data_IF_426881002654
#
_entry.id   IF_426881002654
#
_cell.length_a   1.000
_cell.length_b   1.000
_cell.length_c   1.000
_cell.angle_alpha   90.00
_cell.angle_beta   90.00
_cell.angle_gamma   90.00
#
_symmetry.space_group_name_H-M   'P 1'
#
loop_
_entity.id
_entity.type
_entity.pdbx_description
1 polymer ?
#
# COMPACT_ATOMS: atom_id res chain seq x y z
N UNK A 1 -24.21 32.14 -30.53
CA UNK A 1 -24.22 31.21 -29.51
C UNK A 1 -23.44 31.83 -28.17
N UNK A 2 -23.85 31.07 -26.86
CA UNK A 2 -23.13 31.81 -25.41
C UNK A 2 -22.43 30.65 -25.15
N UNK A 3 -21.33 31.32 -24.53
CA UNK A 3 -20.52 30.47 -25.04
C UNK A 3 -20.14 29.31 -23.92
N UNK A 4 -21.02 29.44 -23.36
CA UNK A 4 -21.86 28.25 -22.41
C UNK A 4 -21.97 27.07 -23.07
N UNK A 5 -23.45 26.65 -24.19
CA UNK A 5 -23.50 25.81 -24.75
C UNK A 5 -22.18 25.28 -25.97
N UNK A 6 -21.28 26.11 -26.50
CA UNK A 6 -20.34 25.48 -27.08
C UNK A 6 -19.42 24.29 -26.08
N UNK A 7 -19.00 25.15 -25.03
CA UNK A 7 -18.43 24.16 -23.83
C UNK A 7 -19.53 23.13 -23.64
N UNK A 8 -20.41 23.09 -23.34
CA UNK A 8 -21.51 21.91 -23.15
C UNK A 8 -21.37 21.09 -24.24
N UNK A 9 -21.10 21.56 -25.68
CA UNK A 9 -21.17 20.19 -26.69
C UNK A 9 -19.45 20.19 -27.31
N UNK A 10 -18.88 21.03 -26.48
CA UNK A 10 -17.20 19.84 -26.73
C UNK A 10 -17.48 19.06 -25.39
N UNK A 11 -17.91 19.00 -24.49
CA UNK A 11 -17.56 18.10 -23.45
C UNK A 11 -17.99 17.03 -23.54
N UNK A 12 -19.59 17.56 -24.12
CA UNK A 12 -20.51 16.26 -24.82
C UNK A 12 -20.17 15.62 -25.98
N UNK A 13 -19.14 15.50 -26.46
CA UNK A 13 -18.59 15.13 -27.70
C UNK A 13 -17.90 13.94 -27.74
N UNK A 14 -18.67 12.78 -28.05
CA UNK A 14 -18.40 11.48 -28.42
C UNK A 14 -16.66 11.18 -28.28
N UNK A 15 -16.59 12.07 -29.33
CA UNK A 15 -14.93 11.77 -29.68
C UNK A 15 -13.79 12.50 -28.36
N UNK A 16 -14.46 13.46 -27.45
CA UNK A 16 -13.54 13.77 -26.04
C UNK A 16 -13.79 12.63 -25.28
N UNK A 17 -14.69 12.09 -25.52
CA UNK A 17 -15.36 10.82 -24.17
C UNK A 17 -14.49 9.46 -24.07
N UNK A 18 -14.32 9.01 -25.85
CA UNK A 18 -13.20 8.09 -26.21
C UNK A 18 -12.00 8.45 -25.71
N UNK A 19 -11.45 9.90 -26.20
CA UNK A 19 -9.90 10.20 -25.60
C UNK A 19 -9.99 9.85 -23.72
N UNK A 20 -10.88 10.70 -23.45
CA UNK A 20 -11.00 10.16 -21.66
C UNK A 20 -10.95 8.81 -20.78
N UNK A 21 -11.56 7.86 -21.84
CA UNK A 21 -11.62 6.56 -21.56
C UNK A 21 -10.24 6.04 -21.82
N UNK A 22 -9.53 6.25 -22.91
CA UNK A 22 -8.24 5.65 -23.36
C UNK A 22 -7.41 6.41 -22.20
N UNK A 23 -7.32 7.74 -22.23
CA UNK A 23 -6.58 7.96 -21.20
C UNK A 23 -6.27 7.26 -19.58
N UNK A 24 -7.72 6.64 -19.21
CA UNK A 24 -8.06 6.14 -17.86
C UNK A 24 -7.55 4.30 -18.04
N UNK A 25 -7.74 3.97 -19.59
CA UNK A 25 -7.15 2.87 -19.54
C UNK A 25 -5.46 3.13 -19.31
N UNK A 26 -4.72 4.03 -20.25
CA UNK A 26 -3.80 3.80 -19.99
C UNK A 26 -2.57 4.09 -18.61
N UNK A 27 -3.21 4.96 -17.93
CA UNK A 27 -3.26 5.42 -16.33
C UNK A 27 -3.10 3.63 -15.95
N UNK A 28 -4.31 3.35 -15.95
CA UNK A 28 -4.68 2.26 -15.20
C UNK A 28 -4.01 0.62 -16.14
N UNK A 29 -3.08 0.73 -17.03
CA UNK A 29 -2.70 -0.18 -17.22
C UNK A 29 -0.81 -0.41 -16.98
N UNK A 30 -0.62 1.50 -16.98
CA UNK A 30 0.61 1.67 -15.65
C UNK A 30 0.85 1.34 -14.87
N UNK A 31 -0.60 1.34 -14.21
CA UNK A 31 -0.50 1.39 -12.32
C UNK A 31 -0.72 -0.38 -12.46
N UNK A 32 -0.99 -1.23 -13.42
CA UNK A 32 -0.84 -2.67 -13.60
C UNK A 32 0.53 -3.36 -13.52
N UNK A 33 1.01 -2.45 -14.32
CA UNK A 33 2.78 -3.52 -14.32
C UNK A 33 3.41 -2.78 -13.71
N UNK A 34 3.18 -1.58 -12.94
CA UNK A 34 3.75 -1.26 -11.55
C UNK A 34 3.51 -2.17 -10.86
N UNK A 35 2.28 -3.04 -10.66
CA UNK A 35 1.89 -3.76 -9.31
C UNK A 35 2.78 -4.92 -9.65
N UNK A 36 2.92 -5.48 -10.96
CA UNK A 36 3.16 -6.40 -11.10
C UNK A 36 5.07 -6.39 -10.99
N UNK A 37 5.45 -5.45 -11.24
CA UNK A 37 6.98 -5.68 -11.18
C UNK A 37 7.32 -5.12 -9.77
N UNK A 38 6.66 -4.47 -8.44
CA UNK A 38 6.86 -4.37 -7.53
C UNK A 38 6.35 -5.05 -5.99
N UNK A 39 5.39 -6.08 -6.60
CA UNK A 39 4.70 -7.12 -6.22
C UNK A 39 3.70 -6.92 -5.13
N UNK A 40 3.51 -5.31 -4.97
CA UNK A 40 2.64 -4.39 -3.85
C UNK A 40 1.93 -3.40 -4.57
N UNK A 41 0.85 -3.67 -4.73
CA UNK A 41 -0.28 -2.96 -4.57
C UNK A 41 -1.02 -1.71 -3.68
N UNK A 42 -0.21 -2.02 -2.86
CA UNK A 42 -0.16 -0.53 -2.20
C UNK A 42 0.66 0.63 -2.48
N UNK A 43 2.05 0.64 -3.46
CA UNK A 43 2.64 1.51 -3.95
C UNK A 43 2.21 1.92 -5.57
N UNK A 44 0.91 0.84 -5.62
CA UNK A 44 0.81 1.35 -7.23
C UNK A 44 -0.70 2.40 -7.00
N UNK A 45 -1.27 1.73 -5.84
CA UNK A 45 -2.59 2.64 -5.59
C UNK A 45 -2.27 3.95 -5.02
N UNK A 46 -1.06 4.55 -4.30
CA UNK A 46 -0.48 6.14 -4.07
C UNK A 46 0.30 6.46 -5.23
N UNK A 47 1.15 5.49 -6.35
CA UNK A 47 1.75 6.74 -7.03
C UNK A 47 0.96 6.66 -8.18
N UNK A 48 -0.18 5.85 -8.82
CA UNK A 48 -0.44 5.83 -9.75
C UNK A 48 -1.91 6.25 -9.76
N UNK A 49 -3.24 5.57 -9.13
CA UNK A 49 -4.25 5.86 -8.70
C UNK A 49 -4.71 7.26 -7.64
N UNK A 50 -3.77 7.80 -6.96
CA UNK A 50 -3.39 8.57 -6.10
C UNK A 50 -2.83 10.09 -6.78
N UNK A 51 -2.98 9.42 -8.47
CA UNK A 51 -1.99 10.80 -9.13
C UNK A 51 -2.77 11.84 -9.50
N UNK A 52 -2.13 13.12 -9.37
CA UNK A 52 -3.13 14.39 -10.03
C UNK A 52 -3.79 14.22 -11.23
N UNK A 53 -3.02 13.01 -12.06
CA UNK A 53 -3.55 12.60 -13.02
C UNK A 53 -4.74 11.96 -13.12
N UNK A 54 -4.66 10.93 -12.67
CA UNK A 54 -6.09 10.10 -12.19
C UNK A 54 -7.20 11.27 -11.94
N UNK A 55 -7.10 11.85 -11.01
CA UNK A 55 -8.05 12.30 -10.28
C UNK A 55 -8.93 13.63 -11.14
N UNK A 56 -7.99 14.11 -12.36
CA UNK A 56 -8.47 15.14 -13.35
C UNK A 56 -8.89 14.59 -14.16
N UNK A 57 -8.91 13.27 -14.29
CA UNK A 57 -9.02 12.20 -16.11
C UNK A 57 -10.68 11.56 -15.47
N UNK A 58 -10.65 11.43 -13.79
CA UNK A 58 -12.09 11.28 -13.46
C UNK A 58 -12.72 12.21 -13.28
N UNK A 59 -12.44 13.52 -12.94
CA UNK A 59 -13.03 14.31 -13.10
C UNK A 59 -13.83 14.94 -14.45
N UNK A 60 -12.93 15.04 -15.46
CA UNK A 60 -13.01 14.97 -16.99
C UNK A 60 -14.26 14.50 -17.01
N UNK A 61 -14.20 12.80 -16.66
CA UNK A 61 -15.20 11.96 -16.82
C UNK A 61 -16.74 12.22 -16.59
N UNK A 62 -16.74 12.68 -15.21
CA UNK A 62 -17.75 13.26 -14.03
C UNK A 62 -18.23 14.29 -15.23
N UNK A 63 -17.24 15.67 -15.57
CA UNK A 63 -17.68 16.39 -16.20
C UNK A 63 -18.41 16.18 -17.63
N UNK A 64 -17.89 15.11 -18.22
CA UNK A 64 -18.30 14.49 -19.68
C UNK A 64 -19.85 13.91 -19.83
N UNK A 65 -20.30 13.29 -18.87
CA UNK A 65 -21.30 12.28 -18.55
C UNK A 65 -22.39 13.12 -17.78
N UNK A 66 -22.22 14.23 -16.87
CA UNK A 66 -22.91 15.59 -16.86
C UNK A 66 -23.87 15.99 -17.73
N UNK A 67 -22.47 16.41 -18.70
CA UNK A 67 -22.89 17.35 -19.88
C UNK A 67 -23.64 16.46 -21.07
N UNK A 68 -23.46 14.94 -21.68
CA UNK A 68 -24.12 14.30 -22.37
C UNK A 68 -25.54 14.58 -21.44
N UNK A 69 -25.91 14.21 -20.29
CA UNK A 69 -27.43 14.13 -19.88
C UNK A 69 -28.07 15.36 -19.91
N UNK A 70 -27.13 16.55 -19.83
CA UNK A 70 -27.62 17.71 -20.00
C UNK A 70 -28.03 18.10 -21.47
N UNK A 71 -27.06 17.58 -22.05
CA UNK A 71 -27.43 17.79 -23.89
C UNK A 71 -28.30 17.32 -24.29
N UNK A 72 -28.73 16.12 -23.56
CA UNK A 72 -29.78 15.20 -24.46
C UNK A 72 -31.60 15.73 -23.48
N UNK A 73 -31.47 16.64 -22.71
CA UNK A 73 -32.31 16.70 -22.28
C UNK A 73 -33.30 17.46 -23.04
N UNK A 74 -35.06 17.47 -23.13
CA UNK A 74 -35.62 16.37 -22.40
C UNK A 74 -35.87 15.07 -21.96
N UNK A 75 -35.67 14.34 -21.43
CA UNK A 75 -35.56 12.82 -21.08
C UNK A 75 -37.21 12.34 -21.23
N UNK A 76 -37.33 10.92 -22.19
CA UNK A 76 -38.06 9.90 -22.49
C UNK A 76 -38.08 9.03 -22.02
N UNK A 77 -39.00 8.36 -21.49
CA UNK A 77 -38.80 6.96 -20.80
C UNK A 77 -38.08 5.59 -21.98
N UNK A 78 -38.03 6.07 -23.30
CA UNK A 78 -37.01 5.39 -23.94
C UNK A 78 -35.22 5.57 -23.26
N UNK A 79 -35.16 6.55 -23.35
CA UNK A 79 -33.82 7.02 -22.54
C UNK A 79 -33.45 6.60 -21.13
N UNK A 80 -34.66 6.06 -20.43
CA UNK A 80 -34.41 5.83 -18.67
C UNK A 80 -32.80 4.58 -18.69
N UNK A 81 -32.70 3.89 -19.48
CA UNK A 81 -31.28 3.34 -19.23
C UNK A 81 -30.01 3.66 -19.99
N UNK A 82 -30.42 4.66 -20.81
CA UNK A 82 -28.72 5.92 -20.92
C UNK A 82 -28.62 6.90 -19.84
N UNK A 83 -29.67 7.55 -19.22
CA UNK A 83 -30.02 8.05 -17.91
C UNK A 83 -29.49 6.71 -16.76
N UNK A 84 -29.84 6.51 -16.44
CA UNK A 84 -29.73 5.41 -15.18
C UNK A 84 -28.50 4.81 -15.04
N UNK A 85 -27.15 4.60 -17.11
CA UNK A 85 -25.80 4.27 -16.29
C UNK A 85 -25.02 5.05 -16.16
N UNK A 86 -25.72 6.39 -16.87
CA UNK A 86 -25.08 7.84 -16.42
C UNK A 86 -24.80 8.03 -14.67
N UNK A 87 -25.86 7.99 -14.67
CA UNK A 87 -26.37 8.20 -13.15
C UNK A 87 -25.28 7.30 -11.64
N UNK A 88 -25.53 6.56 -12.34
CA UNK A 88 -24.83 4.69 -11.94
C UNK A 88 -23.38 4.83 -11.56
N UNK A 89 -22.70 5.29 -12.67
CA UNK A 89 -21.51 5.55 -12.98
C UNK A 89 -20.71 6.62 -11.86
N UNK A 90 -21.99 8.03 -11.51
CA UNK A 90 -21.93 8.92 -11.10
C UNK A 90 -21.54 8.78 -9.87
N UNK A 91 -22.57 7.67 -9.38
CA UNK A 91 -22.82 7.38 -8.08
C UNK A 91 -21.67 6.36 -7.46
N UNK A 92 -21.36 5.82 -8.46
CA UNK A 92 -19.97 5.04 -8.20
C UNK A 92 -18.94 5.74 -8.08
N UNK A 93 -18.55 6.71 -8.60
CA UNK A 93 -16.95 7.71 -8.82
C UNK A 93 -17.49 8.90 -7.45
N UNK A 94 -18.71 8.91 -7.14
CA UNK A 94 -18.77 9.97 -5.69
C UNK A 94 -18.42 8.29 -4.66
N UNK A 95 -18.82 7.64 -4.44
CA UNK A 95 -18.89 6.30 -3.20
C UNK A 95 -17.21 5.63 -3.31
N UNK A 96 -16.52 6.06 -4.29
CA UNK A 96 -15.19 5.69 -4.73
C UNK A 96 -14.25 7.08 -3.94
N UNK A 97 -14.38 8.13 -4.15
CA UNK A 97 -14.19 9.38 -3.40
C UNK A 97 -14.82 9.27 -1.67
N UNK A 98 -15.48 9.21 -1.44
CA UNK A 98 -15.91 8.90 0.15
C UNK A 98 -15.24 7.73 0.66
N UNK A 99 -15.09 6.65 -0.09
CA UNK A 99 -14.18 5.36 0.48
C UNK A 99 -12.66 5.78 0.58
N UNK A 100 -12.29 6.64 -0.50
CA UNK A 100 -10.69 7.21 -0.01
C UNK A 100 -10.70 7.62 0.61
N UNK A 101 -11.94 8.75 1.32
CA UNK A 101 -11.04 10.11 2.26
C UNK A 101 -11.55 9.86 3.48
N UNK A 102 -12.39 8.24 3.57
CA UNK A 102 -12.96 8.01 4.91
C UNK A 102 -12.92 6.15 5.08
N UNK A 103 -12.52 5.70 4.32
CA UNK A 103 -12.36 4.07 4.63
C UNK A 103 -11.06 3.73 5.36
N UNK A 104 -11.47 2.75 5.49
CA UNK A 104 -10.22 2.05 6.61
C UNK A 104 -10.03 0.77 6.25
N UNK A 105 -8.49 0.39 5.42
CA UNK A 105 -8.73 -0.79 4.60
C UNK A 105 -7.73 -1.87 5.60
N UNK A 106 -8.00 -3.15 5.73
CA UNK A 106 -8.05 -4.17 6.57
C UNK A 106 -8.30 -5.72 6.00
N UNK A 107 -6.90 -6.41 6.30
CA UNK A 107 -6.90 -7.90 6.17
C UNK A 107 -7.76 -8.68 7.27
N UNK A 108 -8.32 -9.20 6.85
CA UNK A 108 -8.67 -10.64 7.90
C UNK A 108 -8.00 -12.23 7.34
N UNK A 109 -7.42 -13.06 7.37
CA UNK A 109 -6.78 -14.08 7.25
C UNK A 109 -7.37 -15.24 7.97
N UNK A 110 -8.50 -16.17 7.87
CA UNK A 110 -8.58 -17.60 8.50
C UNK A 110 -8.30 -18.57 7.62
N UNK A 111 -7.99 -19.27 8.73
CA UNK A 111 -7.65 -20.91 8.82
C UNK A 111 -9.24 -21.36 8.55
N UNK A 112 -9.16 -22.96 8.15
CA UNK A 112 -9.98 -23.96 7.68
C UNK A 112 -10.60 -23.98 9.33
N UNK A 113 -12.01 -24.20 9.36
CA UNK A 113 -12.59 -24.14 10.94
C UNK A 113 -12.47 -22.84 11.67
N UNK A 114 -11.80 -21.62 11.48
CA UNK A 114 -11.18 -20.51 12.29
C UNK A 114 -12.68 -19.71 12.39
N UNK A 115 -12.91 -19.06 13.63
CA UNK A 115 -13.52 -17.63 13.64
C UNK A 115 -12.86 -16.88 13.55
N UNK A 116 -12.73 -15.47 13.43
CA UNK A 116 -12.08 -14.39 13.88
C UNK A 116 -13.67 -13.00 13.51
N UNK A 117 -12.93 -12.55 14.66
CA UNK A 117 -14.12 -11.08 14.95
C UNK A 117 -12.97 -9.84 15.10
N UNK A 118 -11.73 -9.79 14.61
CA UNK A 118 -10.83 -8.79 14.44
C UNK A 118 -10.45 -8.49 13.26
N UNK A 119 -10.36 -7.41 12.86
CA UNK A 119 -9.36 -7.04 11.04
C UNK A 119 -8.01 -6.53 11.56
N UNK A 120 -7.13 -6.76 10.93
CA UNK A 120 -5.83 -6.42 11.12
C UNK A 120 -5.70 -5.35 9.86
N UNK A 121 -5.40 -4.12 10.42
CA UNK A 121 -5.28 -3.07 9.89
C UNK A 121 -3.63 -2.82 9.57
N UNK A 122 -3.65 -3.03 8.18
CA UNK A 122 -1.81 -2.64 8.03
C UNK A 122 -1.57 -0.98 8.67
N UNK A 123 -1.41 -1.03 9.69
CA UNK A 123 -0.55 -0.04 9.92
C UNK A 123 0.75 -0.20 9.65
N UNK A 124 1.65 1.20 9.73
CA UNK A 124 2.68 1.20 8.97
C UNK A 124 3.71 1.25 10.53
N UNK A 125 3.69 0.17 10.93
CA UNK A 125 3.98 0.33 12.52
C UNK A 125 5.42 -0.15 13.04
N UNK A 126 6.21 0.57 12.98
CA UNK A 126 7.52 0.14 13.54
C UNK A 126 7.32 -0.44 15.14
N UNK A 127 7.36 -1.92 15.03
CA UNK A 127 7.36 -2.69 16.40
C UNK A 127 8.61 -3.43 16.85
N UNK A 128 9.35 -2.76 17.97
CA UNK A 128 10.43 -3.19 18.99
C UNK A 128 10.40 -4.65 19.28
N UNK A 129 10.50 -5.57 19.62
CA UNK A 129 10.47 -6.61 20.57
C UNK A 129 11.67 -6.89 21.53
N UNK A 130 11.72 -6.81 22.43
CA UNK A 130 12.43 -7.13 23.60
C UNK A 130 11.82 -8.59 23.95
N UNK A 131 13.16 -9.38 24.22
CA UNK A 131 13.22 -10.32 25.34
C UNK A 131 14.27 -10.38 26.50
N UNK A 132 13.31 -10.35 27.67
CA UNK A 132 14.39 -10.30 28.96
C UNK A 132 15.04 -11.59 29.29
N UNK A 133 14.19 -12.69 29.12
CA UNK A 133 14.62 -14.04 29.16
C UNK A 133 14.71 -15.20 28.45
N UNK A 134 14.84 -14.89 26.58
CA UNK A 134 14.88 -15.39 25.36
C UNK A 134 14.31 -16.00 25.13
N UNK A 135 12.71 -16.66 26.27
CA UNK A 135 12.11 -17.40 25.79
C UNK A 135 10.59 -16.80 25.29
N UNK A 136 10.30 -15.52 25.99
CA UNK A 136 8.91 -14.64 25.63
C UNK A 136 9.62 -13.23 24.96
N UNK A 137 9.08 -12.86 23.60
CA UNK A 137 9.21 -11.80 23.32
C UNK A 137 8.00 -10.79 23.31
N UNK A 138 8.34 -9.34 23.87
CA UNK A 138 7.83 -8.50 24.16
C UNK A 138 7.46 -7.59 23.52
N UNK A 139 6.16 -6.70 23.23
CA UNK A 139 6.20 -5.44 22.49
C UNK A 139 6.70 -4.48 23.52
N UNK A 140 8.38 -3.89 23.22
CA UNK A 140 8.85 -3.03 23.98
C UNK A 140 8.36 -1.62 23.23
N UNK A 141 8.01 -1.18 22.25
CA UNK A 141 7.79 -0.02 21.60
C UNK A 141 7.27 -0.72 20.46
N UNK A 142 6.16 0.34 20.14
CA UNK A 142 5.05 0.53 19.08
C UNK A 142 5.11 1.93 18.85
N UNK A 143 5.22 2.37 17.16
CA UNK A 143 4.60 3.77 16.81
C UNK A 143 4.53 3.55 15.08
N UNK A 144 3.90 4.45 14.79
CA UNK A 144 3.47 4.39 13.17
C UNK A 144 4.14 5.54 12.69
N UNK A 145 5.26 4.71 11.49
CA UNK A 145 5.74 5.20 10.96
C UNK A 145 5.42 5.22 9.25
N UNK A 146 5.65 6.00 8.82
CA UNK A 146 5.48 6.46 7.04
C UNK A 146 7.13 6.48 6.79
N UNK A 147 7.92 5.38 6.58
CA UNK A 147 9.41 5.25 5.94
C UNK A 147 9.53 5.12 4.14
N UNK A 148 8.19 5.00 3.64
CA UNK A 148 8.37 4.65 2.19
C UNK A 148 7.93 6.58 1.72
N UNK A 149 7.73 7.31 2.54
CA UNK A 149 7.53 9.07 1.99
C UNK A 149 8.98 9.86 2.56
N UNK A 150 8.89 9.16 3.79
CA UNK A 150 9.83 10.29 4.76
C UNK A 150 10.99 9.20 5.16
N UNK A 151 11.63 8.70 4.75
CA UNK A 151 12.79 7.85 5.00
C UNK A 151 13.67 8.38 6.25
N UNK A 152 14.66 7.36 7.21
CA UNK A 152 15.39 7.96 8.03
C UNK A 152 16.43 7.92 7.23
N UNK A 153 16.94 9.03 7.36
CA UNK A 153 18.70 9.66 6.94
C UNK A 153 19.85 9.46 7.99
N UNK A 154 21.28 9.51 7.68
CA UNK A 154 22.25 9.17 8.31
C UNK A 154 21.86 10.88 8.89
N UNK A 155 21.57 12.08 8.53
CA UNK A 155 21.59 13.16 9.23
C UNK A 155 19.94 13.52 10.10
N UNK A 156 18.87 12.97 9.76
CA UNK A 156 18.19 13.03 10.25
C UNK A 156 17.00 11.12 10.65
N UNK A 157 18.18 10.60 11.81
CA UNK A 157 17.66 9.67 12.16
C UNK A 157 16.26 9.62 12.64
N UNK A 158 15.27 8.23 12.49
CA UNK A 158 14.42 7.87 13.58
C UNK A 158 14.58 6.95 14.56
N UNK A 159 14.77 7.81 15.92
CA UNK A 159 15.05 7.31 17.07
C UNK A 159 14.51 6.65 18.10
N UNK A 160 14.81 6.17 18.45
CA UNK A 160 13.33 5.07 19.81
C UNK A 160 14.36 4.71 21.22
N UNK A 161 13.91 5.44 22.14
CA UNK A 161 14.53 5.29 23.85
C UNK A 161 13.96 3.75 23.63
N UNK A 162 14.92 3.00 24.20
CA UNK A 162 14.60 2.02 24.81
C UNK A 162 15.43 2.01 26.59
N UNK A 163 14.36 2.90 27.10
CA UNK A 163 15.34 3.11 29.09
C UNK A 163 16.42 4.03 28.75
N UNK A 164 17.65 3.29 28.99
CA UNK A 164 19.14 3.99 28.97
C UNK A 164 19.90 3.93 27.51
N UNK A 165 19.78 2.81 26.69
CA UNK A 165 19.69 2.55 25.27
C UNK A 165 19.15 3.62 24.39
N UNK A 166 19.47 3.30 22.93
CA UNK A 166 19.46 4.27 21.79
C UNK A 166 18.84 3.11 20.71
N UNK A 167 18.05 3.12 20.41
CA UNK A 167 17.92 2.59 18.58
C UNK A 167 17.64 3.31 17.78
N UNK A 168 18.78 3.32 16.84
CA UNK A 168 18.73 4.16 15.84
C UNK A 168 18.41 3.80 14.27
N UNK A 169 17.73 4.30 13.80
CA UNK A 169 17.35 4.09 12.11
C UNK A 169 17.45 5.54 11.40
N UNK A 170 18.91 4.47 10.36
CA UNK A 170 19.71 5.62 9.43
C UNK A 170 19.22 5.36 8.33
N UNK A 171 18.53 4.37 8.07
CA UNK A 171 18.50 4.40 6.26
C UNK A 171 17.43 3.39 6.54
N UNK A 172 16.40 3.55 5.54
CA UNK A 172 15.84 2.48 4.93
C UNK A 172 15.57 2.12 3.95
N UNK A 173 15.42 0.94 3.44
CA UNK A 173 15.78 0.26 2.15
C UNK A 173 14.34 -0.44 1.88
N UNK A 174 13.51 -0.45 0.94
CA UNK A 174 12.48 -0.74 0.48
C UNK A 174 12.97 -2.11 -0.20
N UNK A 175 12.34 -3.43 0.14
CA UNK A 175 12.76 -4.74 -0.42
C UNK A 175 14.07 -5.59 0.27
N UNK A 176 14.54 -5.18 1.29
CA UNK A 176 15.84 -5.55 1.49
C UNK A 176 15.76 -6.75 1.63
N UNK A 177 16.36 -7.81 1.63
CA UNK A 177 16.77 -9.34 2.02
C UNK A 177 17.68 -8.85 3.32
N UNK A 178 16.89 -10.01 4.11
CA UNK A 178 17.91 -9.83 5.65
C UNK A 178 18.65 -10.69 5.18
N UNK A 179 19.81 -10.21 5.47
CA UNK A 179 21.17 -10.78 5.48
C UNK A 179 21.67 -10.51 7.19
N UNK A 180 22.53 -11.61 7.69
CA UNK A 180 22.63 -11.90 8.91
C UNK A 180 24.09 -12.66 8.93
N UNK A 181 25.26 -11.38 9.32
CA UNK A 181 26.63 -12.28 9.17
C UNK A 181 26.63 -12.63 10.78
N UNK A 182 26.88 -13.64 11.06
CA UNK A 182 27.63 -14.36 12.23
C UNK A 182 29.20 -14.12 12.62
N UNK A 183 29.19 -13.20 13.24
CA UNK A 183 30.93 -12.60 13.70
C UNK A 183 31.50 -13.91 14.67
N UNK A 184 32.94 -14.40 14.21
CA UNK A 184 33.29 -15.01 15.85
C UNK A 184 33.80 -14.20 16.64
N UNK A 185 33.45 -14.83 17.51
CA UNK A 185 33.53 -14.21 19.39
C UNK A 185 34.44 -14.77 19.36
N UNK A 186 35.19 -14.72 20.83
CA UNK A 186 36.03 -15.29 21.92
C UNK A 186 35.78 -15.23 23.10
N UNK A 187 34.40 -14.66 23.39
CA UNK A 187 33.68 -14.69 24.61
C UNK A 187 32.98 -16.27 24.85
N UNK A 188 33.23 -17.17 25.82
CA UNK A 188 32.91 -18.12 26.13
C UNK A 188 31.50 -18.46 26.06
N UNK A 189 30.58 -17.31 26.47
CA UNK A 189 29.76 -17.14 27.07
C UNK A 189 28.60 -16.80 25.92
N UNK A 190 29.33 -16.82 24.42
CA UNK A 190 27.99 -16.68 23.38
C UNK A 190 27.92 -18.25 22.73
N UNK A 191 28.00 -19.21 23.51
CA UNK A 191 27.43 -20.54 23.04
C UNK A 191 28.26 -20.93 21.90
N UNK A 192 28.08 -22.07 21.34
CA UNK A 192 28.45 -22.51 20.24
C UNK A 192 27.16 -22.26 19.02
N UNK A 193 27.98 -22.55 17.11
CA UNK A 193 27.20 -22.22 16.63
C UNK A 193 27.37 -23.03 15.46
N UNK A 194 26.50 -23.56 14.90
CA UNK A 194 26.59 -24.59 13.36
C UNK A 194 26.36 -23.83 12.26
N UNK A 195 26.97 -23.77 11.25
CA UNK A 195 26.40 -23.42 10.06
C UNK A 195 26.29 -24.86 9.24
N UNK A 196 25.34 -24.58 8.75
CA UNK A 196 24.32 -25.68 7.22
C UNK A 196 23.63 -25.30 6.25
N UNK A 197 23.74 -25.80 5.68
CA UNK A 197 23.72 -25.37 3.82
C UNK A 197 22.49 -26.90 3.39
N UNK A 198 21.24 -26.13 2.82
CA UNK A 198 20.35 -26.88 2.31
C UNK A 198 20.06 -26.93 0.78
N UNK A 199 20.71 -27.82 -0.10
CA UNK A 199 20.57 -27.69 -1.38
C UNK A 199 19.31 -28.85 -1.83
N UNK A 200 18.90 -28.31 -3.10
CA UNK A 200 18.15 -29.04 -3.79
C UNK A 200 17.62 -28.09 -5.20
N UNK A 201 17.28 -28.71 -6.21
CA UNK A 201 16.62 -28.09 -7.80
C UNK A 201 16.37 -26.97 -7.43
N UNK A 202 15.19 -26.57 -6.82
CA UNK A 202 14.49 -25.36 -5.99
C UNK A 202 15.11 -24.80 -5.04
N UNK A 203 15.78 -25.11 -4.20
CA UNK A 203 16.73 -24.19 -3.02
C UNK A 203 17.87 -23.96 -2.87
N UNK A 204 18.34 -23.59 -2.25
CA UNK A 204 19.53 -23.79 -1.52
C UNK A 204 20.01 -21.88 -0.58
N UNK A 205 20.06 -23.16 0.34
CA UNK A 205 20.19 -21.74 1.69
C UNK A 205 21.35 -22.27 2.68
N UNK A 206 21.49 -20.98 3.30
CA UNK A 206 23.12 -21.35 4.49
C UNK A 206 22.42 -20.65 5.39
N UNK A 207 22.01 -21.29 6.77
CA UNK A 207 21.48 -20.78 7.90
C UNK A 207 22.47 -21.15 8.95
N UNK A 208 22.41 -20.40 10.26
CA UNK A 208 23.00 -21.21 11.43
C UNK A 208 22.06 -21.22 12.74
N UNK A 209 22.86 -22.59 12.99
CA UNK A 209 21.76 -22.74 14.62
C UNK A 209 23.24 -22.53 15.65
N UNK A 210 22.59 -21.84 16.64
CA UNK A 210 23.17 -21.47 17.89
C UNK A 210 22.63 -21.63 18.57
N UNK A 211 23.21 -22.29 19.76
CA UNK A 211 22.82 -22.69 21.31
C UNK A 211 22.98 -21.39 22.09
N UNK A 212 21.28 -21.12 22.61
CA UNK A 212 21.20 -19.71 23.42
C UNK A 212 21.63 -20.06 24.64
N UNK A 213 22.73 -19.18 25.24
CA UNK A 213 23.27 -19.31 26.73
C UNK A 213 22.17 -18.84 27.49
N UNK A 214 22.36 -19.38 28.57
CA UNK A 214 21.10 -18.97 29.45
C UNK A 214 21.75 -17.31 30.04
N UNK A 215 21.27 -16.21 29.69
CA UNK A 215 21.38 -15.44 30.14
C UNK A 215 20.97 -15.31 31.69
N UNK A 216 21.77 -14.95 32.54
CA UNK A 216 21.62 -14.94 33.71
C UNK A 216 21.00 -13.74 34.17
N UNK A 217 20.19 -13.04 33.96
CA UNK A 217 19.40 -11.85 34.29
C UNK A 217 20.07 -10.92 35.70
N UNK A 218 21.21 -10.40 35.35
CA UNK A 218 21.78 -9.68 36.80
C UNK A 218 21.45 -8.22 36.52
#
# INVERSE_FOLDING_TARGET
MPLFDRIIKFLASLKFAVVIILAIAVISTVGTIYEAIYMEAEIAQKLVYHSIYMYITLGLLCATLIAVMIDRWPWKQHHAGFVLAHIGIIILLIGALMTKEWGIDGTMAFNIGEQKRHVTVKDRDLIVFGSFDGAAMKNIYQSEVEFLTDPPSPDKPYVVQLGQDQLKFVEYYHFAYRDAEILPSDLERDGPAIRFQLENPNVNMTEWLRRESKRDSS
#
